data_IF_728979011246
#
_entry.id   IF_728979011246
#
_cell.length_a   1.000
_cell.length_b   1.000
_cell.length_c   1.000
_cell.angle_alpha   90.00
_cell.angle_beta   90.00
_cell.angle_gamma   90.00
#
_symmetry.space_group_name_H-M   'P 1'
#
loop_
_entity.id
_entity.type
_entity.pdbx_description
1 polymer ?
#
# COMPACT_ATOMS: atom_id res chain seq x y z
N UNK A 1 -16.20 26.25 -35.69
CA UNK A 1 -16.25 25.08 -34.86
C UNK A 1 -15.35 26.08 -33.82
N UNK A 2 -15.51 26.21 -32.39
CA UNK A 2 -15.08 26.71 -31.70
C UNK A 2 -13.64 26.50 -30.97
N UNK A 3 -12.84 27.45 -31.26
CA UNK A 3 -11.19 27.49 -31.36
C UNK A 3 -11.25 27.83 -29.56
N UNK A 4 -10.53 26.88 -28.18
CA UNK A 4 -10.29 27.29 -26.70
C UNK A 4 -8.51 27.30 -27.25
N UNK A 5 -8.28 28.15 -25.71
CA UNK A 5 -7.42 27.82 -25.27
C UNK A 5 -6.83 27.10 -24.25
N UNK A 6 -5.81 26.25 -24.01
CA UNK A 6 -5.65 25.12 -23.04
C UNK A 6 -6.18 25.54 -22.14
N UNK A 7 -5.61 26.54 -21.29
CA UNK A 7 -6.52 27.06 -19.99
C UNK A 7 -7.94 27.10 -19.83
N UNK A 8 -8.51 27.44 -20.97
CA UNK A 8 -10.05 27.44 -21.29
C UNK A 8 -10.68 26.02 -20.94
N UNK A 9 -9.95 25.46 -21.96
CA UNK A 9 -10.45 23.73 -22.13
C UNK A 9 -10.50 23.31 -21.03
N UNK A 10 -8.87 23.28 -20.62
CA UNK A 10 -9.07 22.67 -18.43
C UNK A 10 -9.77 23.24 -17.53
N UNK A 11 -10.37 24.69 -17.40
CA UNK A 11 -11.40 24.90 -17.14
C UNK A 11 -12.64 24.57 -17.09
N UNK A 12 -13.29 24.08 -18.41
CA UNK A 12 -14.46 23.96 -18.31
C UNK A 12 -14.25 22.48 -17.87
N UNK A 13 -13.24 21.68 -18.30
CA UNK A 13 -13.18 20.51 -17.55
C UNK A 13 -13.35 20.01 -16.43
N UNK A 14 -12.56 20.80 -15.56
CA UNK A 14 -13.32 21.13 -14.26
C UNK A 14 -14.18 21.45 -13.79
N UNK A 15 -15.16 22.66 -14.37
CA UNK A 15 -16.57 22.52 -13.89
C UNK A 15 -17.09 21.29 -14.50
N UNK A 16 -17.04 20.84 -15.53
CA UNK A 16 -17.78 19.28 -15.47
C UNK A 16 -17.60 18.55 -14.29
N UNK A 17 -16.22 17.91 -14.30
CA UNK A 17 -15.94 17.21 -13.05
C UNK A 17 -16.86 17.76 -12.01
N UNK A 18 -16.96 19.02 -11.53
CA UNK A 18 -17.39 19.57 -10.37
C UNK A 18 -18.65 19.24 -10.02
N UNK A 19 -19.38 19.79 -11.53
CA UNK A 19 -20.56 19.60 -11.26
C UNK A 19 -21.24 17.85 -11.40
N UNK A 20 -20.49 16.81 -11.95
CA UNK A 20 -21.11 15.51 -11.77
C UNK A 20 -20.22 14.79 -10.95
N UNK A 21 -19.50 15.14 -10.08
CA UNK A 21 -18.42 14.14 -9.16
C UNK A 21 -18.23 14.94 -7.94
N UNK A 22 -19.08 16.21 -7.66
CA UNK A 22 -18.84 16.80 -6.12
C UNK A 22 -19.37 15.92 -5.04
N UNK A 23 -19.33 14.75 -5.09
CA UNK A 23 -19.99 14.47 -3.92
C UNK A 23 -18.30 13.38 -3.49
N UNK A 24 -18.32 12.77 -2.29
CA UNK A 24 -17.39 11.65 -1.50
C UNK A 24 -18.29 10.12 -2.07
N UNK A 25 -16.85 9.72 -2.28
CA UNK A 25 -17.02 8.08 -3.08
C UNK A 25 -16.03 7.49 -1.63
N UNK A 26 -16.35 5.78 -1.72
CA UNK A 26 -15.69 5.02 -1.09
C UNK A 26 -14.87 4.06 -2.15
N UNK A 27 -13.69 4.09 -2.04
CA UNK A 27 -12.81 3.64 -3.54
C UNK A 27 -12.13 2.48 -3.05
N UNK A 28 -11.84 1.33 -3.58
CA UNK A 28 -10.85 0.39 -3.39
C UNK A 28 -10.06 0.16 -4.03
N UNK A 29 -8.59 0.43 -3.94
CA UNK A 29 -7.68 0.28 -4.41
C UNK A 29 -6.21 -0.04 -4.01
N UNK A 30 -5.39 -0.74 -5.11
CA UNK A 30 -3.75 -1.06 -4.37
C UNK A 30 -3.13 0.43 -4.41
N UNK A 31 -2.16 0.06 -3.11
CA UNK A 31 -1.06 1.84 -3.46
C UNK A 31 0.06 1.53 -3.74
N UNK A 32 0.50 2.46 -4.11
CA UNK A 32 1.88 2.28 -5.01
C UNK A 32 2.17 3.66 -5.22
N UNK A 33 3.67 3.96 -5.51
CA UNK A 33 4.19 5.07 -5.95
C UNK A 33 4.42 5.72 -4.69
N UNK A 34 4.59 5.17 -3.45
CA UNK A 34 4.54 6.04 -1.86
C UNK A 34 6.70 5.95 -1.94
N UNK A 35 6.83 6.90 -2.34
CA UNK A 35 8.50 7.01 -1.95
C UNK A 35 8.85 7.18 -0.63
N UNK A 36 8.37 8.06 0.12
CA UNK A 36 9.03 7.92 1.76
C UNK A 36 7.44 8.44 2.79
N UNK A 37 7.29 8.37 3.89
CA UNK A 37 6.48 9.31 4.45
C UNK A 37 6.62 10.41 4.73
N UNK A 38 5.30 11.09 4.39
CA UNK A 38 5.39 13.09 4.63
C UNK A 38 6.09 13.55 5.76
N UNK A 39 7.17 14.11 5.55
CA UNK A 39 8.06 14.71 6.48
C UNK A 39 7.30 16.72 6.69
N UNK A 40 6.32 16.27 7.16
CA UNK A 40 5.63 17.99 7.05
C UNK A 40 4.81 18.41 6.05
N UNK A 41 4.73 17.72 4.77
CA UNK A 41 3.82 18.20 3.93
C UNK A 41 2.83 17.31 3.32
N UNK A 42 2.06 17.53 1.71
CA UNK A 42 1.29 16.88 1.71
C UNK A 42 1.76 15.46 0.87
N UNK A 43 0.66 14.28 1.28
CA UNK A 43 1.03 13.05 1.25
C UNK A 43 0.72 12.43 -0.29
N UNK A 44 1.65 12.07 -1.22
CA UNK A 44 1.22 11.89 -2.78
C UNK A 44 1.92 10.62 -3.05
N UNK A 45 0.65 9.76 -3.58
CA UNK A 45 0.87 8.27 -3.77
C UNK A 45 -0.15 8.18 -5.29
N UNK A 46 -0.33 6.82 -5.70
CA UNK A 46 -0.73 6.28 -6.89
C UNK A 46 -1.76 5.20 -5.58
N UNK A 47 -2.88 5.41 -6.35
CA UNK A 47 -4.42 3.63 -6.57
C UNK A 47 -4.15 3.29 -7.93
N UNK A 48 -4.03 2.00 -7.49
CA UNK A 48 -3.53 1.17 -9.03
C UNK A 48 -4.92 -0.11 -8.61
N UNK A 49 -5.73 -0.20 -9.75
CA UNK A 49 -6.80 -1.23 -9.92
C UNK A 49 -6.22 -2.48 -10.87
N UNK A 50 -5.59 -3.46 -10.00
CA UNK A 50 -4.66 -4.63 -11.31
C UNK A 50 -5.90 -5.72 -11.71
N UNK A 51 -5.87 -5.91 -13.04
CA UNK A 51 -6.54 -7.08 -13.84
C UNK A 51 -6.43 -8.53 -13.42
N UNK A 52 -7.37 -9.59 -13.73
CA UNK A 52 -6.72 -10.74 -13.23
C UNK A 52 -5.28 -11.32 -14.63
N UNK A 53 -4.94 -10.91 -14.86
CA UNK A 53 -3.64 -11.34 -15.84
C UNK A 53 -2.48 -10.50 -14.90
N UNK A 54 -1.64 -11.23 -14.69
CA UNK A 54 -0.14 -10.44 -13.87
C UNK A 54 0.21 -9.21 -14.87
N UNK A 55 0.64 -8.31 -14.29
CA UNK A 55 0.99 -7.03 -14.36
C UNK A 55 0.00 -6.10 -15.37
N UNK A 56 -1.28 -6.23 -15.64
CA UNK A 56 -2.31 -5.74 -16.26
C UNK A 56 -2.74 -4.74 -14.72
N UNK A 57 -2.73 -3.03 -15.80
CA UNK A 57 -3.33 -2.50 -14.79
C UNK A 57 -4.69 -2.44 -15.54
N UNK A 58 -5.63 -2.17 -14.82
CA UNK A 58 -7.48 -1.68 -14.93
C UNK A 58 -6.98 0.03 -15.05
N UNK A 59 -7.05 0.66 -13.91
CA UNK A 59 -7.08 2.05 -13.67
C UNK A 59 -5.86 2.58 -12.59
N UNK A 60 -5.65 3.51 -12.61
CA UNK A 60 -4.26 4.16 -12.06
C UNK A 60 -4.97 5.92 -11.65
N UNK A 61 -5.24 6.34 -10.57
CA UNK A 61 -5.18 7.38 -10.50
C UNK A 61 -4.02 7.89 -9.40
N UNK A 62 -3.62 9.34 -9.52
CA UNK A 62 -3.14 9.80 -8.23
C UNK A 62 -4.08 10.26 -7.11
N UNK A 63 -3.13 10.12 -6.22
CA UNK A 63 -4.43 10.54 -4.55
C UNK A 63 -3.17 11.59 -3.86
N UNK A 64 -3.67 12.57 -3.19
CA UNK A 64 -3.36 13.21 -2.02
C UNK A 64 -4.09 12.96 -0.99
N UNK A 65 -3.51 13.21 0.65
CA UNK A 65 -3.75 13.53 1.87
C UNK A 65 -3.36 14.45 2.03
N UNK A 66 -4.14 15.43 2.58
CA UNK A 66 -3.44 17.20 2.37
C UNK A 66 -2.53 17.18 4.24
N UNK A 67 -2.19 17.97 3.80
CA UNK A 67 -0.98 18.04 5.03
C UNK A 67 -1.94 18.23 7.06
N UNK A 68 -3.24 18.93 6.63
CA UNK A 68 -4.01 18.96 7.98
C UNK A 68 -4.75 17.13 8.01
N UNK A 69 -4.99 16.35 7.43
CA UNK A 69 -5.02 15.67 7.56
C UNK A 69 -3.95 13.77 7.76
N UNK A 70 -2.99 13.68 6.57
CA UNK A 70 -2.62 12.80 6.79
C UNK A 70 -2.09 12.13 7.91
N UNK A 71 -1.77 13.09 8.58
CA UNK A 71 -1.21 12.63 10.53
C UNK A 71 -1.79 11.49 11.19
N UNK A 72 -3.63 12.50 10.85
CA UNK A 72 -4.47 11.74 11.78
C UNK A 72 -4.92 10.16 11.00
N UNK A 73 -5.00 10.26 10.10
CA UNK A 73 -5.07 9.52 8.00
C UNK A 73 -3.98 8.17 8.85
N UNK A 74 -2.88 8.26 8.54
CA UNK A 74 -2.01 7.31 8.85
C UNK A 74 -1.93 6.59 10.15
N UNK A 75 -2.05 7.46 11.63
CA UNK A 75 -2.26 7.16 12.93
C UNK A 75 -3.51 6.24 12.99
N UNK A 76 -4.06 6.47 12.23
CA UNK A 76 -5.51 6.03 11.69
C UNK A 76 -5.47 4.76 11.83
N UNK A 77 -4.79 4.17 10.41
CA UNK A 77 -4.30 2.90 10.06
C UNK A 77 -3.45 2.40 10.63
N UNK A 78 -2.29 2.84 10.60
CA UNK A 78 -1.43 2.17 11.95
C UNK A 78 -2.11 1.53 12.85
N UNK A 79 -2.45 2.39 13.95
CA UNK A 79 -3.23 2.26 15.32
C UNK A 79 -4.27 0.75 15.36
N UNK A 80 -4.54 0.66 14.27
CA UNK A 80 -5.92 -0.47 13.81
C UNK A 80 -5.24 -1.31 12.70
N UNK A 81 -4.27 -1.25 11.71
CA UNK A 81 -3.78 -2.78 11.56
C UNK A 81 -2.36 -2.90 11.70
N UNK A 82 -1.87 -1.96 12.55
CA UNK A 82 -0.04 -2.36 13.38
C UNK A 82 1.08 -2.50 12.05
N UNK A 83 0.62 -1.73 11.17
CA UNK A 83 1.16 -1.55 9.83
C UNK A 83 1.54 -0.34 9.28
N UNK A 84 3.05 0.48 8.84
CA UNK A 84 3.13 1.06 8.48
C UNK A 84 2.17 1.40 6.94
N UNK A 85 1.90 2.57 6.60
CA UNK A 85 1.10 2.70 5.26
C UNK A 85 1.91 2.72 4.28
N UNK A 86 2.09 1.75 3.08
CA UNK A 86 3.45 1.62 2.49
C UNK A 86 2.89 0.92 0.86
N UNK A 87 3.28 0.89 -0.07
CA UNK A 87 2.79 -0.46 -1.04
C UNK A 87 2.58 -1.29 -1.29
N UNK A 88 1.64 -1.38 -2.58
CA UNK A 88 0.87 -2.76 -2.47
C UNK A 88 0.08 -3.04 -1.46
N UNK A 89 -0.48 -2.12 -0.21
CA UNK A 89 -1.69 -2.39 0.60
C UNK A 89 -2.86 -2.05 -0.34
N UNK A 90 -3.84 -3.11 -0.45
CA UNK A 90 -5.05 -3.11 -0.77
C UNK A 90 -6.34 -2.07 0.53
N UNK A 91 -6.37 -1.08 -0.07
CA UNK A 91 -7.16 -0.09 0.68
C UNK A 91 -8.43 0.22 0.23
N UNK A 92 -9.27 0.59 1.18
CA UNK A 92 -10.20 1.42 1.25
C UNK A 92 -10.31 2.60 1.56
N UNK A 93 -10.84 4.07 0.49
CA UNK A 93 -10.30 5.09 0.88
C UNK A 93 -11.46 6.00 0.55
N UNK A 94 -12.07 6.82 1.14
CA UNK A 94 -12.96 7.84 0.77
C UNK A 94 -12.44 9.29 0.24
N UNK A 95 -12.61 9.33 -0.79
CA UNK A 95 -12.25 10.07 -1.64
C UNK A 95 -13.10 10.95 -2.72
N UNK A 96 -12.48 12.12 -3.03
CA UNK A 96 -13.47 13.19 -3.49
C UNK A 96 -12.41 13.34 -4.91
N UNK A 97 -13.41 13.49 -6.09
CA UNK A 97 -12.68 13.78 -7.25
C UNK A 97 -12.13 15.25 -7.92
N UNK A 98 -11.31 15.13 -8.04
CA UNK A 98 -10.59 16.49 -8.81
C UNK A 98 -9.69 16.65 -9.71
N UNK A 99 -9.89 17.60 -10.73
CA UNK A 99 -9.02 18.24 -12.10
C UNK A 99 -8.84 19.40 -11.53
N UNK A 100 -7.07 19.35 -11.96
CA UNK A 100 -6.60 21.14 -12.05
C UNK A 100 -5.36 21.22 -13.13
N UNK A 101 -6.12 22.44 -13.23
CA UNK A 101 -5.73 23.01 -14.80
C UNK A 101 -4.35 22.44 -15.12
N UNK A 102 -3.12 22.28 -14.26
CA UNK A 102 -2.04 21.94 -14.24
C UNK A 102 -1.34 20.24 -14.00
N UNK A 103 -2.12 20.14 -13.20
CA UNK A 103 -1.73 18.81 -12.71
C UNK A 103 -2.67 17.50 -13.03
N UNK A 104 -4.21 18.21 -13.81
CA UNK A 104 -4.83 17.12 -13.95
C UNK A 104 -5.90 16.44 -13.23
N UNK A 105 -5.98 15.15 -13.21
CA UNK A 105 -7.11 14.56 -12.24
C UNK A 105 -5.90 13.97 -11.30
N UNK A 106 -6.76 14.19 -9.77
CA UNK A 106 -6.87 14.05 -8.78
C UNK A 106 -7.41 13.04 -8.07
N UNK A 107 -6.99 12.39 -6.73
CA UNK A 107 -8.26 12.02 -5.79
C UNK A 107 -7.75 12.28 -4.45
N UNK A 108 -8.68 13.48 -4.05
CA UNK A 108 -8.43 13.56 -2.71
C UNK A 108 -8.68 12.61 -1.00
N UNK A 109 -8.28 12.52 -0.62
CA UNK A 109 -8.36 11.50 0.74
C UNK A 109 -9.15 12.12 1.62
N UNK A 110 -10.14 11.73 2.08
CA UNK A 110 -11.13 12.49 3.24
C UNK A 110 -11.15 11.21 4.78
N UNK A 111 -10.77 10.05 4.08
CA UNK A 111 -10.57 8.91 5.28
C UNK A 111 -10.57 7.83 4.53
N UNK A 112 -10.31 7.17 5.69
CA UNK A 112 -10.24 5.42 5.18
C UNK A 112 -10.13 4.56 6.05
N UNK A 113 -10.89 2.98 5.28
CA UNK A 113 -11.03 2.13 6.10
C UNK A 113 -10.18 0.51 6.30
N UNK A 114 -9.81 0.62 8.10
CA UNK A 114 -8.51 0.17 8.14
C UNK A 114 -9.27 -1.55 8.34
N UNK A 115 -10.60 -1.89 8.72
CA UNK A 115 -11.11 -3.00 8.32
C UNK A 115 -11.20 -4.07 7.01
N UNK A 116 -11.23 -3.37 6.10
CA UNK A 116 -10.71 -3.35 4.72
C UNK A 116 -9.02 -4.42 4.33
N UNK A 117 -8.42 -3.49 4.87
CA UNK A 117 -7.22 -3.90 4.64
C UNK A 117 -6.76 -5.13 5.31
N UNK A 118 -7.48 -4.99 6.35
CA UNK A 118 -7.11 -6.30 7.58
C UNK A 118 -8.07 -7.37 7.30
N UNK A 119 -8.99 -7.59 6.45
CA UNK A 119 -9.85 -8.53 5.95
C UNK A 119 -9.05 -8.79 4.48
N UNK A 120 -8.61 -8.16 3.71
CA UNK A 120 -7.63 -8.23 2.77
C UNK A 120 -6.25 -9.52 3.21
N UNK A 121 -5.59 -8.58 4.11
CA UNK A 121 -4.35 -9.87 4.96
C UNK A 121 -4.73 -10.84 5.06
N UNK A 122 -5.95 -11.27 6.11
CA UNK A 122 -6.60 -12.11 6.42
C UNK A 122 -6.79 -13.48 5.77
N UNK A 123 -7.44 -12.33 4.73
CA UNK A 123 -8.02 -13.79 3.21
C UNK A 123 -5.88 -14.17 2.30
N UNK A 124 -5.52 -13.35 2.37
CA UNK A 124 -4.18 -13.51 1.58
C UNK A 124 -3.56 -14.69 2.68
N UNK A 125 -3.45 -14.22 3.69
CA UNK A 125 -2.58 -15.18 4.71
C UNK A 125 -3.69 -17.04 4.61
N UNK A 126 -4.77 -16.81 4.24
CA UNK A 126 -5.15 -18.09 4.36
C UNK A 126 -5.16 -18.53 3.03
N UNK A 127 -5.38 -18.24 2.15
CA UNK A 127 -5.08 -18.33 0.64
C UNK A 127 -3.36 -19.27 0.35
N UNK A 128 -2.38 -18.71 1.38
CA UNK A 128 -1.08 -18.93 1.48
C UNK A 128 -1.16 -20.24 2.26
N UNK A 129 -2.08 -19.95 3.35
CA UNK A 129 -1.39 -21.33 4.19
C UNK A 129 -1.89 -22.56 2.83
N UNK A 130 -3.44 -22.18 2.85
CA UNK A 130 -3.80 -23.20 2.07
C UNK A 130 -3.10 -23.82 0.73
N UNK A 131 -2.42 -23.08 0.14
CA UNK A 131 -1.65 -23.61 -1.13
C UNK A 131 -0.52 -24.25 -0.26
N UNK A 132 0.10 -23.62 0.58
CA UNK A 132 1.30 -24.24 1.61
C UNK A 132 0.75 -25.86 1.99
N UNK A 133 -0.08 -25.77 2.18
CA UNK A 133 -0.95 -27.19 2.68
C UNK A 133 -1.07 -28.26 1.42
N UNK A 134 -1.53 -27.52 0.37
CA UNK A 134 -1.83 -28.72 -0.75
C UNK A 134 -0.56 -28.94 -1.38
N UNK A 135 0.68 -28.15 -1.45
CA UNK A 135 1.74 -28.44 -1.97
C UNK A 135 2.54 -29.71 -1.22
N UNK A 136 2.30 -29.98 0.36
CA UNK A 136 3.24 -30.53 1.33
C UNK A 136 4.34 -29.91 1.97
N UNK A 137 4.22 -28.78 1.66
CA UNK A 137 5.65 -27.47 2.47
C UNK A 137 5.01 -27.11 3.57
N UNK A 138 3.96 -27.31 4.53
CA UNK A 138 4.03 -26.74 5.68
C UNK A 138 4.94 -27.76 6.61
N UNK A 139 5.05 -29.31 6.21
CA UNK A 139 5.08 -30.06 7.31
C UNK A 139 6.91 -30.54 6.96
N UNK A 140 7.13 -30.22 5.11
CA UNK A 140 8.64 -30.74 4.71
C UNK A 140 9.25 -30.66 5.68
N UNK A 141 9.58 -29.88 6.56
CA UNK A 141 11.14 -29.86 7.30
C UNK A 141 10.89 -30.38 8.65
N UNK A 142 9.62 -31.15 8.78
CA UNK A 142 9.70 -32.32 10.49
C UNK A 142 10.52 -33.62 10.04
N UNK A 143 10.65 -33.40 8.59
CA UNK A 143 11.50 -35.04 8.12
C UNK A 143 12.92 -34.64 7.63
N UNK A 144 12.55 -33.46 7.82
CA UNK A 144 14.56 -33.73 7.70
C UNK A 144 15.13 -33.34 9.00
N UNK A 145 16.30 -34.52 9.02
CA UNK A 145 17.52 -34.48 9.88
C UNK A 145 18.21 -33.48 9.96
N UNK A 146 18.80 -33.02 11.05
CA UNK A 146 19.80 -31.85 11.51
C UNK A 146 20.88 -32.60 11.48
N UNK A 147 22.11 -31.70 10.59
CA UNK A 147 23.23 -32.74 10.55
C UNK A 147 24.04 -31.74 11.63
N UNK A 148 25.26 -32.85 12.31
CA UNK A 148 26.06 -32.20 12.98
C UNK A 148 27.27 -32.12 12.46
N UNK A 149 27.92 -31.11 12.77
CA UNK A 149 28.10 -29.66 13.08
C UNK A 149 27.34 -28.65 12.64
N UNK A 150 25.95 -27.77 12.71
CA UNK A 150 25.81 -26.48 11.59
C UNK A 150 26.78 -25.94 10.80
N UNK A 151 26.82 -25.87 9.99
CA UNK A 151 28.31 -24.85 9.34
C UNK A 151 27.37 -24.27 8.56
N UNK A 152 25.62 -24.28 8.10
CA UNK A 152 25.06 -22.48 7.63
C UNK A 152 24.01 -22.91 8.12
N UNK A 153 23.66 -21.27 8.30
CA UNK A 153 22.40 -20.88 9.01
C UNK A 153 22.10 -19.87 8.10
N UNK A 154 20.66 -19.91 7.72
CA UNK A 154 19.90 -19.40 6.64
C UNK A 154 18.88 -18.43 8.10
N UNK A 155 18.60 -17.46 7.84
CA UNK A 155 17.59 -16.43 9.25
C UNK A 155 16.67 -16.23 7.72
N UNK A 156 15.41 -15.64 7.85
CA UNK A 156 14.43 -14.82 7.15
C UNK A 156 13.60 -13.79 8.36
N UNK A 157 13.91 -12.76 8.00
CA UNK A 157 13.49 -11.61 9.28
C UNK A 157 13.72 -10.61 8.50
N UNK A 158 12.74 -9.74 9.08
CA UNK A 158 12.80 -8.04 9.13
C UNK A 158 13.94 -7.34 9.42
N UNK A 159 14.89 -6.69 8.61
CA UNK A 159 15.75 -6.01 9.19
C UNK A 159 15.53 -5.24 10.30
N UNK A 160 14.37 -4.48 10.51
CA UNK A 160 13.67 -3.68 11.39
C UNK A 160 13.36 -4.29 13.16
N UNK A 161 13.53 -6.19 12.78
CA UNK A 161 12.72 -6.69 14.27
C UNK A 161 13.99 -6.65 15.19
N UNK A 162 13.42 -6.12 16.14
CA UNK A 162 13.98 -6.59 17.40
C UNK A 162 14.89 -7.40 17.89
N UNK A 163 14.70 -8.80 17.43
CA UNK A 163 15.49 -10.21 17.65
C UNK A 163 16.46 -10.49 16.46
N UNK A 164 16.95 -9.50 15.42
CA UNK A 164 17.74 -9.43 14.48
C UNK A 164 18.89 -9.27 15.22
N UNK A 165 18.35 -7.70 15.62
CA UNK A 165 19.61 -6.91 15.83
C UNK A 165 20.34 -7.87 16.98
N UNK A 166 19.86 -8.51 17.74
CA UNK A 166 20.27 -9.50 19.36
C UNK A 166 21.01 -10.12 18.63
N UNK A 167 20.42 -11.21 17.63
CA UNK A 167 20.93 -12.38 17.11
C UNK A 167 22.17 -12.15 16.31
N UNK A 168 22.06 -11.11 15.23
CA UNK A 168 23.49 -10.88 15.06
C UNK A 168 24.40 -9.92 15.26
N UNK A 169 24.39 -9.53 16.65
CA UNK A 169 25.34 -9.01 17.37
C UNK A 169 25.88 -10.42 18.70
N UNK A 170 25.37 -11.20 18.70
CA UNK A 170 25.87 -12.65 19.24
C UNK A 170 26.44 -13.21 17.90
N UNK A 171 25.80 -13.19 16.91
CA UNK A 171 26.57 -14.36 15.90
C UNK A 171 28.49 -13.44 15.44
N UNK A 172 28.48 -11.87 15.43
CA UNK A 172 29.57 -11.21 15.25
C UNK A 172 30.29 -11.74 16.86
N UNK A 173 29.81 -11.52 18.21
CA UNK A 173 31.22 -12.20 19.42
C UNK A 173 31.61 -13.24 19.52
N UNK A 174 30.55 -13.77 18.81
CA UNK A 174 31.37 -15.22 18.53
C UNK A 174 32.16 -15.93 17.42
N UNK A 175 32.29 -15.17 16.62
CA UNK A 175 33.72 -15.01 15.63
C UNK A 175 34.86 -14.23 15.97
N UNK A 176 34.65 -13.53 17.03
CA UNK A 176 35.82 -13.17 17.88
C UNK A 176 36.79 -13.96 18.53
#
# INVERSE_FOLDING_TARGET
MKVFSLHELNSSIRRAFEQNFGGRFWVTAETSGIKSPPQGGHFYFELLEKGEREGQILARSRAVMWRASVGSLLAKFESATGQTFTNGLQVQLLVGVHFHEQFGLYLDVYDLDPTFTLGDMARKRRETLERLRREGLIDCQKSLSLGRPLRHIAVISSSSAAGWGDFSSHIQAARE
#
